data_IF_744349625081
#
_entry.id   IF_744349625081
#
_cell.length_a   1.000
_cell.length_b   1.000
_cell.length_c   1.000
_cell.angle_alpha   90.00
_cell.angle_beta   90.00
_cell.angle_gamma   90.00
#
_symmetry.space_group_name_H-M   'P 1'
#
loop_
_entity.id
_entity.type
_entity.pdbx_description
1 polymer ?
#
# COMPACT_ATOMS: atom_id res chain seq x y z
N UNK A 1 15.49 -10.04 -23.76
CA UNK A 1 15.25 -11.03 -23.14
C UNK A 1 13.59 -10.39 -23.10
N UNK A 2 12.72 -11.37 -23.60
CA UNK A 2 11.50 -11.00 -23.81
C UNK A 2 10.42 -10.98 -22.76
N UNK A 3 9.99 -9.80 -22.19
CA UNK A 3 8.48 -9.41 -21.20
C UNK A 3 7.90 -9.13 -21.67
N UNK A 4 6.26 -10.24 -21.22
CA UNK A 4 5.05 -9.98 -20.96
C UNK A 4 4.76 -8.57 -21.24
N UNK A 5 4.82 -8.09 -19.88
CA UNK A 5 4.84 -6.53 -19.61
C UNK A 5 5.69 -5.98 -19.48
N UNK A 6 6.26 -4.52 -19.10
CA UNK A 6 7.04 -3.86 -18.66
C UNK A 6 6.50 -2.61 -18.07
N UNK A 7 7.28 -2.25 -17.02
CA UNK A 7 7.05 -1.03 -15.96
C UNK A 7 8.02 -0.43 -15.32
N UNK A 8 8.22 0.83 -14.96
CA UNK A 8 9.18 1.35 -14.12
C UNK A 8 9.09 0.95 -12.87
N UNK A 9 8.29 0.20 -12.20
CA UNK A 9 8.47 0.23 -10.34
C UNK A 9 7.62 -1.24 -10.70
N UNK A 10 7.65 -1.99 -10.25
CA UNK A 10 7.36 -3.33 -9.59
C UNK A 10 7.36 -3.57 -8.13
N UNK A 11 6.11 -3.51 -7.26
CA UNK A 11 5.61 -3.78 -6.02
C UNK A 11 4.87 -5.20 -5.83
N UNK A 12 5.89 -6.06 -5.29
CA UNK A 12 5.26 -7.16 -4.64
C UNK A 12 5.10 -6.81 -3.12
N UNK A 13 3.25 -7.68 -3.25
CA UNK A 13 2.70 -7.32 -1.95
C UNK A 13 1.77 -6.65 -1.89
N UNK A 14 0.12 -6.75 -1.49
CA UNK A 14 -0.52 -5.45 -1.52
C UNK A 14 -0.92 -5.49 -0.15
N UNK A 15 0.25 -5.56 1.15
CA UNK A 15 0.09 -4.91 2.22
C UNK A 15 -0.29 -3.94 2.73
N UNK A 16 -0.48 -3.09 3.54
CA UNK A 16 -0.39 -1.93 3.88
C UNK A 16 1.17 -1.14 3.64
N UNK A 17 2.14 -1.31 3.50
CA UNK A 17 3.69 -0.98 2.98
C UNK A 17 3.35 -0.95 1.34
N UNK A 18 3.09 -1.77 0.88
CA UNK A 18 3.31 -1.83 -0.90
C UNK A 18 1.77 -1.04 -1.55
N UNK A 19 0.94 -0.69 -0.67
CA UNK A 19 -0.21 -0.16 -1.11
C UNK A 19 -0.09 1.41 -1.26
N UNK A 20 1.26 1.82 -0.19
CA UNK A 20 1.84 3.32 0.15
C UNK A 20 3.19 3.20 -1.38
N UNK A 21 3.57 2.23 -1.35
CA UNK A 21 4.80 2.48 -2.28
C UNK A 21 4.06 2.07 -3.41
N UNK A 22 3.04 1.77 -3.86
CA UNK A 22 2.58 1.49 -5.47
C UNK A 22 1.81 2.76 -5.69
N UNK A 23 0.74 3.43 -4.61
CA UNK A 23 0.57 4.25 -5.11
C UNK A 23 1.64 5.94 -4.91
N UNK A 24 2.43 5.87 -4.02
CA UNK A 24 3.48 6.95 -4.45
C UNK A 24 4.36 6.29 -5.83
N UNK A 25 4.70 5.19 -6.25
CA UNK A 25 5.72 5.26 -7.42
C UNK A 25 5.04 5.83 -8.87
N UNK A 26 3.40 5.59 -8.24
CA UNK A 26 2.21 5.84 -9.91
C UNK A 26 2.16 6.99 -9.77
N UNK A 27 2.01 7.96 -8.68
CA UNK A 27 1.80 9.06 -8.45
C UNK A 27 2.99 10.18 -8.80
N UNK A 28 4.07 9.97 -8.84
CA UNK A 28 5.47 10.59 -9.11
C UNK A 28 5.55 9.96 -10.99
N UNK A 29 4.52 9.49 -11.08
CA UNK A 29 4.98 9.10 -12.99
C UNK A 29 4.96 8.00 -13.75
N UNK A 30 5.28 7.10 -12.65
CA UNK A 30 6.07 6.12 -13.23
C UNK A 30 4.99 4.88 -13.08
N UNK A 31 4.99 4.11 -14.21
CA UNK A 31 4.18 2.69 -14.53
C UNK A 31 4.55 1.87 -13.63
N UNK A 32 3.73 1.86 -13.12
CA UNK A 32 4.24 0.69 -11.55
C UNK A 32 2.97 -0.58 -11.84
N UNK A 33 3.47 -1.87 -11.85
CA UNK A 33 3.10 -2.99 -11.17
C UNK A 33 2.77 -3.29 -9.83
N UNK A 34 1.34 -3.00 -9.20
CA UNK A 34 1.08 -3.59 -8.00
C UNK A 34 0.54 -5.26 -8.31
N UNK A 35 1.79 -6.12 -7.63
CA UNK A 35 1.72 -7.60 -7.91
C UNK A 35 1.04 -7.77 -6.45
N UNK A 36 -0.04 -8.92 -6.31
CA UNK A 36 -0.70 -9.85 -5.39
C UNK A 36 -1.11 -11.15 -4.98
N UNK A 37 -0.89 -11.82 -4.80
CA UNK A 37 -1.56 -13.12 -4.61
C UNK A 37 -3.14 -13.05 -4.63
N UNK A 38 -3.56 -12.22 -4.33
CA UNK A 38 -5.26 -12.01 -3.80
C UNK A 38 -5.66 -10.50 -4.46
N UNK A 39 -6.51 -10.41 -4.86
CA UNK A 39 -6.90 -8.88 -5.06
C UNK A 39 -8.11 -7.97 -4.03
N UNK A 40 -8.58 -9.49 -3.65
CA UNK A 40 -9.74 -9.28 -2.65
C UNK A 40 -9.19 -8.69 -0.93
N UNK A 41 -7.57 -8.96 -0.97
CA UNK A 41 -6.95 -9.04 0.39
C UNK A 41 -5.81 -7.89 0.54
N UNK A 42 -6.23 -6.97 -0.55
CA UNK A 42 -5.59 -5.75 -0.69
C UNK A 42 -6.15 -4.72 0.34
N UNK A 43 -4.87 -4.00 1.26
CA UNK A 43 -5.20 -3.42 2.20
C UNK A 43 -5.71 -4.47 3.37
N UNK A 44 -5.88 -5.59 3.75
CA UNK A 44 -6.25 -6.31 4.49
C UNK A 44 -5.49 -6.11 6.13
N UNK A 45 -6.71 -5.85 7.30
CA UNK A 45 -5.85 -5.47 8.56
C UNK A 45 -5.79 -7.34 9.48
N UNK A 46 -4.96 -7.45 9.22
CA UNK A 46 -5.21 -8.96 9.60
C UNK A 46 -5.30 -9.07 11.20
N UNK A 47 -4.31 -7.83 12.08
CA UNK A 47 -4.47 -7.95 13.61
C UNK A 47 -5.56 -7.34 13.96
N UNK A 48 -5.03 -6.20 14.38
CA UNK A 48 -6.20 -4.93 15.17
C UNK A 48 -6.53 -4.43 14.38
N UNK A 49 -8.19 -3.86 14.23
CA UNK A 49 -8.71 -3.02 13.31
C UNK A 49 -8.67 -1.80 13.74
N UNK A 50 -7.36 -0.88 13.88
CA UNK A 50 -6.65 0.12 14.31
C UNK A 50 -5.88 0.88 13.50
N UNK A 51 -6.01 1.80 13.13
CA UNK A 51 -4.79 2.49 12.75
C UNK A 51 -4.56 3.83 13.68
N UNK A 52 -3.12 4.22 13.56
CA UNK A 52 -2.75 5.24 14.80
C UNK A 52 -2.17 4.88 16.14
N UNK A 53 -2.10 5.64 17.28
CA UNK A 53 -1.94 5.08 18.59
C UNK A 53 -0.48 5.66 18.87
N UNK A 54 -0.12 5.93 20.22
CA UNK A 54 1.35 6.61 20.60
C UNK A 54 2.20 6.91 19.41
N UNK A 55 3.15 6.11 19.02
CA UNK A 55 3.70 6.09 18.07
C UNK A 55 3.24 6.11 16.39
N UNK A 56 2.56 5.37 16.17
CA UNK A 56 1.49 4.76 14.58
C UNK A 56 1.29 6.18 14.30
N UNK A 57 0.43 7.25 15.00
CA UNK A 57 -0.48 8.34 14.79
C UNK A 57 0.00 9.28 14.53
N UNK A 58 1.82 9.27 15.05
CA UNK A 58 2.70 10.17 14.33
C UNK A 58 2.48 9.60 12.74
N UNK A 59 3.80 8.40 12.74
CA UNK A 59 3.53 7.66 11.20
C UNK A 59 2.24 8.19 10.74
N UNK A 60 1.04 7.72 10.40
CA UNK A 60 0.10 8.29 9.61
C UNK A 60 0.34 9.46 9.39
N UNK A 61 0.07 10.63 10.12
CA UNK A 61 0.17 11.69 10.24
C UNK A 61 0.94 12.22 8.77
N UNK A 62 2.52 11.28 9.43
CA UNK A 62 3.75 11.67 8.52
C UNK A 62 3.93 11.25 6.91
N UNK A 63 2.61 9.81 6.69
CA UNK A 63 2.55 9.37 5.38
C UNK A 63 1.55 10.27 5.07
N UNK A 64 0.71 10.54 5.47
CA UNK A 64 -0.28 11.75 4.90
C UNK A 64 0.30 12.92 4.44
N UNK A 65 0.96 13.61 5.12
CA UNK A 65 1.47 15.15 5.40
C UNK A 65 2.47 14.57 3.76
N UNK A 66 3.48 13.92 3.17
CA UNK A 66 3.82 13.19 2.11
C UNK A 66 3.38 12.78 1.29
N UNK A 67 1.95 12.96 1.14
CA UNK A 67 0.89 12.52 -0.25
C UNK A 67 0.40 11.36 0.40
N UNK A 68 0.55 10.36 1.01
CA UNK A 68 0.31 9.02 1.01
C UNK A 68 -1.10 8.80 1.77
N UNK A 69 -1.80 7.59 1.60
CA UNK A 69 -3.24 7.42 1.29
C UNK A 69 -3.98 7.00 2.61
N UNK A 70 -2.72 6.53 3.39
CA UNK A 70 -3.29 5.57 4.76
C UNK A 70 -4.40 6.52 5.54
N UNK A 71 -4.03 7.66 5.71
CA UNK A 71 -4.41 8.99 6.57
C UNK A 71 -6.19 9.00 5.61
N UNK A 72 -6.26 9.12 4.70
CA UNK A 72 -7.22 9.66 4.09
C UNK A 72 -8.26 8.39 3.91
N UNK A 73 -7.87 7.36 3.87
CA UNK A 73 -8.51 5.73 4.09
C UNK A 73 -8.91 5.42 5.57
N UNK A 74 -8.41 5.67 6.42
CA UNK A 74 -8.98 5.82 7.83
C UNK A 74 -10.12 6.26 8.20
N UNK A 75 -10.09 7.90 7.66
CA UNK A 75 -10.95 9.19 7.90
C UNK A 75 -12.28 8.71 7.15
N UNK A 76 -11.97 8.10 5.92
CA UNK A 76 -13.38 7.37 5.54
C UNK A 76 -13.93 5.92 6.02
N UNK A 77 -13.54 5.53 6.97
CA UNK A 77 -13.55 4.03 7.09
C UNK A 77 -13.19 3.73 8.87
N UNK A 78 -12.78 4.47 9.24
CA UNK A 78 -13.03 4.50 10.71
C UNK A 78 -14.37 4.86 11.67
N UNK A 79 -14.69 4.25 12.53
CA UNK A 79 -15.98 4.20 13.04
C UNK A 79 -15.96 4.70 14.52
N UNK A 80 -14.63 4.73 15.07
CA UNK A 80 -14.16 5.74 16.47
C UNK A 80 -12.81 6.48 16.19
N UNK A 81 -12.55 7.68 16.47
CA UNK A 81 -11.34 8.42 16.51
C UNK A 81 -11.48 8.90 18.07
N UNK A 82 -10.06 8.76 18.69
CA UNK A 82 -9.95 9.32 19.83
C UNK A 82 -8.36 10.00 19.54
N UNK A 83 -8.12 10.28 20.77
CA UNK A 83 -6.35 11.57 20.68
C UNK A 83 -5.87 10.85 21.83
N UNK A 84 -5.05 10.06 22.08
CA UNK A 84 -4.21 9.37 23.04
C UNK A 84 -3.52 10.79 23.72
N UNK A 85 -3.32 10.55 25.00
CA UNK A 85 -2.26 11.68 25.77
C UNK A 85 -2.92 12.87 25.36
N UNK A 86 -4.63 13.01 25.70
CA UNK A 86 -5.01 14.78 25.54
C UNK A 86 -4.70 15.35 26.37
N UNK A 87 -4.76 15.39 27.82
CA UNK A 87 -4.48 16.17 29.04
C UNK A 87 -3.06 16.00 28.97
N UNK A 88 -2.13 15.29 27.94
CA UNK A 88 -0.25 15.35 28.80
C UNK A 88 0.06 16.68 27.28
N UNK A 89 -0.32 17.60 26.94
CA UNK A 89 0.23 18.63 25.60
C UNK A 89 0.53 18.08 24.83
N UNK A 90 0.13 18.75 23.93
CA UNK A 90 0.40 18.89 22.24
C UNK A 90 1.64 17.13 21.72
N UNK A 91 2.30 18.21 22.28
CA UNK A 91 4.17 16.99 21.78
C UNK A 91 3.72 15.74 21.91
N UNK A 92 3.01 15.05 22.95
CA UNK A 92 3.03 13.18 23.11
C UNK A 92 1.35 12.94 22.82
N UNK A 93 0.53 13.71 22.20
CA UNK A 93 -0.69 13.50 21.98
C UNK A 93 -0.69 12.62 20.21
N UNK A 94 -1.37 11.67 20.30
CA UNK A 94 -1.23 11.10 18.99
C UNK A 94 -2.69 10.25 18.85
N UNK A 95 -3.63 10.73 17.74
CA UNK A 95 -4.63 10.12 16.99
C UNK A 95 -4.31 8.48 16.98
N UNK A 96 -5.54 7.85 17.34
CA UNK A 96 -5.84 6.90 17.19
C UNK A 96 -7.31 6.51 16.39
N UNK A 97 -7.79 5.68 15.52
CA UNK A 97 -8.64 5.30 15.19
C UNK A 97 -9.08 3.83 14.75
N UNK A 98 -10.32 3.65 15.03
CA UNK A 98 -10.68 2.17 14.88
C UNK A 98 -11.37 1.90 13.57
N UNK A 99 -11.33 1.25 12.81
CA UNK A 99 -11.62 0.74 11.57
C UNK A 99 -12.56 -0.12 11.11
N UNK A 100 -13.59 0.19 10.38
CA UNK A 100 -14.48 -1.30 10.21
C UNK A 100 -13.18 -1.88 8.61
N UNK A 101 -13.08 -3.05 8.98
CA UNK A 101 -12.28 -3.45 8.40
C UNK A 101 -12.61 -4.05 7.21
N UNK A 102 -13.95 -4.50 6.49
CA UNK A 102 -14.30 -4.43 5.20
C UNK A 102 -14.01 -3.31 4.51
N UNK A 103 -14.72 -1.75 4.95
CA UNK A 103 -15.27 -0.71 4.57
C UNK A 103 -13.37 -0.23 3.98
N UNK A 104 -12.50 -0.40 5.29
CA UNK A 104 -10.80 -0.22 4.61
C UNK A 104 -10.23 -0.74 3.64
N UNK A 105 -10.24 -2.15 3.90
CA UNK A 105 -10.12 -2.87 2.63
C UNK A 105 -10.95 -2.48 1.11
N UNK A 106 -12.35 -2.32 1.14
CA UNK A 106 -12.93 -1.81 0.15
C UNK A 106 -12.40 -0.58 -0.52
N UNK A 107 -12.27 0.53 0.24
CA UNK A 107 -11.70 1.90 -0.38
C UNK A 107 -9.78 1.77 -0.04
N UNK A 108 -9.21 1.28 0.16
CA UNK A 108 -8.02 1.11 0.15
C UNK A 108 -7.88 0.40 -1.75
N UNK A 109 -8.57 -0.47 -1.89
CA UNK A 109 -8.73 -1.51 -3.29
C UNK A 109 -9.27 -0.02 -4.28
N UNK A 110 -10.52 0.41 -4.05
CA UNK A 110 -10.90 1.64 -4.89
C UNK A 110 -9.93 2.90 -4.91
N UNK A 111 -9.29 3.17 -4.15
CA UNK A 111 -7.78 4.35 -4.38
C UNK A 111 -7.30 3.79 -5.34
N UNK A 112 -6.59 2.76 -5.12
CA UNK A 112 -5.75 1.90 -5.70
C UNK A 112 -6.18 1.90 -7.75
N UNK A 113 -7.16 1.41 -7.72
CA UNK A 113 -7.95 0.97 -8.74
C UNK A 113 -8.17 2.31 -9.41
N UNK A 114 -7.92 3.73 -8.48
CA UNK A 114 -8.29 5.00 -9.58
C UNK A 114 -6.88 5.72 -9.55
N UNK A 115 -5.72 5.29 -8.96
CA UNK A 115 -4.82 5.57 -9.06
C UNK A 115 -3.68 5.59 -10.84
N UNK A 116 -4.14 6.56 -11.51
CA UNK A 116 -3.23 6.81 -12.51
C UNK A 116 -1.90 6.32 -12.55
N UNK A 117 -1.18 5.40 -13.54
CA UNK A 117 -0.21 4.97 -13.74
C UNK A 117 -0.02 3.87 -12.98
N UNK A 118 -0.91 3.12 -12.29
CA UNK A 118 -0.97 2.12 -11.10
C UNK A 118 -1.99 0.68 -12.17
N UNK A 119 -1.08 -0.48 -11.83
CA UNK A 119 -1.37 -1.81 -12.55
C UNK A 119 -1.82 -2.81 -11.74
N UNK A 120 -2.63 -2.73 -11.15
CA UNK A 120 -3.32 -4.02 -10.08
C UNK A 120 -2.59 -5.59 -11.09
N UNK A 121 -2.15 -6.64 -10.30
CA UNK A 121 -1.59 -7.93 -10.97
C UNK A 121 -2.43 -8.97 -10.18
N UNK A 122 -2.72 -9.82 -10.21
CA UNK A 122 -2.74 -10.89 -9.56
C UNK A 122 -2.01 -12.06 -9.60
N UNK A 123 -1.22 -11.97 -8.84
CA UNK A 123 -0.80 -13.86 -8.46
C UNK A 123 0.68 -14.08 -8.30
N UNK A 124 1.55 -14.74 -8.43
CA UNK A 124 2.23 -15.23 -7.42
C UNK A 124 3.45 -15.06 -7.76
N UNK A 125 4.81 -14.17 -7.43
CA UNK A 125 5.86 -14.29 -7.67
C UNK A 125 6.51 -15.27 -7.42
N UNK A 126 7.87 -15.56 -8.13
CA UNK A 126 8.16 -16.74 -7.87
C UNK A 126 9.79 -16.51 -7.78
N UNK A 127 10.42 -15.74 -8.48
CA UNK A 127 11.61 -14.96 -9.04
C UNK A 127 12.19 -14.08 -9.09
N UNK A 128 13.22 -13.75 -9.00
CA UNK A 128 13.73 -12.43 -9.66
C UNK A 128 14.80 -12.65 -10.68
N UNK A 129 14.57 -11.75 -11.51
CA UNK A 129 15.36 -11.95 -12.60
C UNK A 129 16.47 -10.87 -12.81
N UNK A 130 17.63 -11.16 -12.70
CA UNK A 130 19.07 -10.55 -12.55
C UNK A 130 19.76 -10.66 -13.24
N UNK A 131 20.02 -9.34 -13.94
CA UNK A 131 21.27 -9.04 -14.70
C UNK A 131 22.49 -8.50 -14.57
N UNK A 132 23.49 -9.11 -14.52
CA UNK A 132 24.89 -8.47 -14.05
C UNK A 132 24.39 -7.22 -12.68
N UNK A 133 23.92 -8.50 -11.37
CA UNK A 133 23.72 -7.83 -10.41
C UNK A 133 22.56 -6.81 -10.22
N UNK A 134 21.97 -6.78 -11.45
CA UNK A 134 20.77 -5.61 -11.35
C UNK A 134 19.38 -6.25 -11.57
N UNK A 135 18.58 -6.29 -10.48
CA UNK A 135 16.69 -6.47 -11.33
C UNK A 135 16.49 -5.65 -12.34
N UNK A 136 15.81 -6.86 -13.23
CA UNK A 136 15.60 -6.29 -14.17
C UNK A 136 14.13 -6.86 -14.41
N UNK A 137 13.49 -7.65 -13.62
CA UNK A 137 12.38 -8.31 -13.75
C UNK A 137 12.02 -9.08 -13.04
N UNK A 138 10.50 -9.86 -13.03
CA UNK A 138 10.01 -10.56 -12.01
C UNK A 138 9.83 -11.87 -13.11
N UNK A 139 9.75 -12.71 -12.11
CA UNK A 139 9.04 -13.86 -12.75
C UNK A 139 7.73 -14.81 -12.13
N UNK A 140 6.61 -14.90 -12.52
CA UNK A 140 5.31 -15.95 -12.01
C UNK A 140 5.01 -16.69 -12.23
N UNK A 141 4.43 -17.20 -10.93
CA UNK A 141 4.44 -19.04 -11.21
C UNK A 141 3.53 -19.36 -12.56
N UNK A 142 3.10 -18.27 -13.19
CA UNK A 142 1.86 -18.80 -14.77
C UNK A 142 3.08 -19.16 -15.53
N UNK A 143 4.16 -18.38 -15.16
CA UNK A 143 5.46 -18.00 -16.61
C UNK A 143 5.73 -16.83 -17.21
N UNK A 144 4.67 -16.18 -16.83
CA UNK A 144 4.46 -14.57 -17.22
C UNK A 144 5.74 -14.16 -16.70
N UNK A 145 6.60 -13.03 -17.31
CA UNK A 145 7.63 -12.41 -16.88
C UNK A 145 7.11 -10.53 -17.34
N UNK A 146 7.29 -10.34 -16.11
CA UNK A 146 7.41 -8.52 -16.06
C UNK A 146 8.53 -7.67 -16.15
N UNK A 147 8.58 -6.94 -16.42
CA UNK A 147 10.10 -5.87 -16.98
C UNK A 147 10.55 -4.88 -15.52
N UNK A 148 11.42 -4.70 -15.25
CA UNK A 148 11.47 -3.32 -14.64
C UNK A 148 12.76 -2.92 -14.65
#
# INVERSE_FOLDING_TARGET
MIFDEEFDVIVIGAGHAGCEAASASARLGSETALVTINLDLIGQMSCNPAIGGIAKGHIVREIDALGGIMGRIIDRTGIQFRLLNRSRGPAVQSPRAQADRSLYRIEMRRVLEATSNLHLRQGLVVEFIVVNKRVVGIEMQDGRRLGA
#
